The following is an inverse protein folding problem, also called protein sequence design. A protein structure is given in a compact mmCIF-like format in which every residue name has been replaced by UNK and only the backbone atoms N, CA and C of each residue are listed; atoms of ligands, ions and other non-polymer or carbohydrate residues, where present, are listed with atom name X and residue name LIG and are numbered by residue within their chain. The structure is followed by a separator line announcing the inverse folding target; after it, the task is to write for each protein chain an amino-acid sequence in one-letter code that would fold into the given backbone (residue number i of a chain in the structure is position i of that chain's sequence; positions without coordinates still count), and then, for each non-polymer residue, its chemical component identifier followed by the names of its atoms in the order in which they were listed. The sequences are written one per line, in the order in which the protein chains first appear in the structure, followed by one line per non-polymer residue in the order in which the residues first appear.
data_IF_604579041086
#
_entry.id   IF_604579041086
#
_cell.length_a   1.000
_cell.length_b   1.000
_cell.length_c   1.000
_cell.angle_alpha   90.00
_cell.angle_beta   90.00
_cell.angle_gamma   90.00
#
_symmetry.space_group_name_H-M   'P 1'
#
loop_
_entity.id
_entity.type
_entity.pdbx_description
1 polymer ?
#
# COMPACT_ATOMS: atom_id res chain seq x y z
N UNK A 1 17.94 -20.40 -9.24
CA UNK A 1 18.96 -19.09 -9.40
C UNK A 1 17.82 -18.26 -9.12
N UNK A 2 17.06 -17.99 -10.61
CA UNK A 2 16.42 -16.73 -11.25
C UNK A 2 14.92 -16.97 -10.22
N UNK A 3 14.56 -17.45 -9.34
CA UNK A 3 13.20 -17.29 -8.79
C UNK A 3 13.07 -16.56 -7.40
N UNK A 4 14.44 -17.00 -7.19
CA UNK A 4 15.17 -16.09 -6.09
C UNK A 4 15.02 -14.88 -5.90
N UNK A 5 15.60 -14.34 -7.62
CA UNK A 5 16.34 -12.76 -7.57
C UNK A 5 14.64 -12.56 -7.96
N UNK A 6 13.47 -12.48 -8.62
CA UNK A 6 12.13 -11.94 -7.97
C UNK A 6 11.67 -11.85 -6.60
N UNK A 7 12.03 -12.68 -5.99
CA UNK A 7 11.58 -11.93 -4.56
C UNK A 7 12.28 -11.26 -3.46
N UNK A 8 13.76 -11.55 -4.05
CA UNK A 8 15.06 -10.70 -3.43
C UNK A 8 14.60 -9.27 -3.97
N UNK A 9 14.16 -9.18 -4.92
CA UNK A 9 13.85 -7.65 -5.53
C UNK A 9 12.50 -7.26 -5.33
N UNK A 10 11.34 -7.60 -4.68
CA UNK A 10 10.64 -7.33 -4.37
C UNK A 10 10.89 -7.19 -2.62
N UNK A 11 11.36 -7.86 -1.62
CA UNK A 11 11.90 -7.78 -0.58
C UNK A 11 12.94 -6.46 -0.19
N UNK A 12 13.88 -6.08 -1.52
CA UNK A 12 14.52 -4.94 -1.64
C UNK A 12 13.54 -3.67 -1.75
N UNK A 13 12.22 -3.78 -2.70
CA UNK A 13 11.43 -3.00 -2.66
C UNK A 13 10.83 -2.56 -1.11
N UNK A 14 10.40 -3.53 -0.15
CA UNK A 14 9.41 -3.13 0.65
C UNK A 14 10.73 -2.59 1.98
N UNK A 15 12.09 -3.45 2.02
CA UNK A 15 12.88 -2.57 2.50
C UNK A 15 13.13 -1.11 2.36
N UNK A 16 13.20 -0.59 1.29
CA UNK A 16 13.35 1.14 1.05
C UNK A 16 12.10 1.27 1.33
N UNK A 17 10.97 0.91 1.21
CA UNK A 17 9.39 1.54 1.94
C UNK A 17 9.74 1.58 3.43
N UNK A 18 10.23 0.34 4.32
CA UNK A 18 10.40 0.78 5.72
C UNK A 18 11.67 1.80 5.85
N UNK A 19 12.54 1.90 5.08
CA UNK A 19 13.58 3.05 5.35
C UNK A 19 12.47 4.54 5.32
N UNK A 20 12.36 4.88 4.62
CA UNK A 20 11.42 5.88 3.89
C UNK A 20 10.83 6.33 5.48
N UNK A 21 9.85 5.37 5.65
CA UNK A 21 8.68 5.03 6.57
C UNK A 21 9.36 5.66 8.28
N UNK A 22 10.73 4.82 8.53
CA UNK A 22 11.59 5.09 9.17
C UNK A 22 11.88 6.53 9.75
N UNK A 23 12.58 7.21 8.42
CA UNK A 23 12.87 8.76 8.19
C UNK A 23 11.53 9.54 8.65
N UNK A 24 10.56 9.18 8.37
CA UNK A 24 8.91 9.69 8.46
C UNK A 24 9.07 10.20 9.92
N UNK A 25 8.84 8.68 10.61
CA UNK A 25 8.91 8.14 11.59
C UNK A 25 9.83 8.91 12.58
N UNK A 26 11.34 9.58 12.16
CA UNK A 26 12.04 10.12 13.08
C UNK A 26 11.38 12.11 13.00
N UNK A 27 11.18 12.16 11.63
CA UNK A 27 10.88 13.32 11.76
C UNK A 27 9.86 13.63 12.70
N UNK A 28 8.45 12.83 12.77
CA UNK A 28 7.50 12.93 13.95
C UNK A 28 7.70 13.45 15.01
N UNK A 29 8.60 12.23 15.65
CA UNK A 29 9.04 11.99 17.00
C UNK A 29 9.89 13.69 17.21
N UNK A 30 10.41 13.93 16.23
CA UNK A 30 11.32 15.30 16.48
C UNK A 30 10.71 16.38 16.35
N UNK A 31 9.59 16.58 15.75
CA UNK A 31 8.35 17.61 15.33
C UNK A 31 7.36 17.28 15.89
N UNK A 32 7.24 17.29 17.36
CA UNK A 32 5.85 16.66 17.79
C UNK A 32 4.35 17.32 17.76
N UNK A 33 4.33 17.98 16.87
CA UNK A 33 3.05 18.55 16.36
C UNK A 33 2.98 18.74 14.78
N UNK A 34 3.56 17.81 14.32
CA UNK A 34 3.37 18.20 12.41
C UNK A 34 2.36 17.56 12.12
N UNK A 35 1.44 18.66 11.59
CA UNK A 35 0.12 17.96 10.57
C UNK A 35 -0.07 16.89 10.34
N UNK A 36 -1.07 16.13 10.13
CA UNK A 36 -1.23 15.19 9.61
C UNK A 36 -1.25 14.81 7.96
N UNK A 37 -1.32 16.02 6.97
CA UNK A 37 -1.15 16.23 5.92
C UNK A 37 0.54 15.76 5.61
N UNK A 38 1.56 16.33 6.38
CA UNK A 38 2.99 15.24 5.89
C UNK A 38 3.07 14.01 5.84
N UNK A 39 1.82 13.06 6.36
CA UNK A 39 1.88 11.90 6.02
C UNK A 39 1.71 11.22 4.58
N UNK A 40 0.94 12.24 3.82
CA UNK A 40 0.53 11.98 2.37
C UNK A 40 2.00 12.21 1.72
N UNK A 41 3.00 12.49 2.63
CA UNK A 41 4.14 13.03 1.75
C UNK A 41 4.79 11.47 1.58
N UNK A 42 4.94 11.10 2.76
CA UNK A 42 5.18 9.58 2.47
C UNK A 42 4.11 8.83 2.36
N UNK A 43 3.35 8.57 1.94
CA UNK A 43 2.54 7.63 1.45
C UNK A 43 2.44 7.76 -0.08
N UNK A 44 2.41 9.01 -0.96
CA UNK A 44 2.75 9.56 -2.02
C UNK A 44 4.11 8.76 -2.59
N UNK A 45 4.61 8.36 -1.65
CA UNK A 45 6.20 7.11 -2.72
C UNK A 45 5.81 5.96 -2.18
N UNK A 46 5.67 5.76 -0.62
CA UNK A 46 5.90 4.49 -0.62
C UNK A 46 4.06 3.39 -1.16
N UNK A 47 3.02 4.13 -0.78
CA UNK A 47 1.87 3.04 -1.20
C UNK A 47 1.55 2.86 -2.76
N UNK A 48 2.16 3.19 -4.03
CA UNK A 48 3.01 3.05 -5.42
C UNK A 48 3.65 1.86 -5.41
N UNK A 49 4.55 1.89 -4.37
CA UNK A 49 5.98 0.93 -4.24
C UNK A 49 4.76 -0.46 -3.60
N UNK A 50 4.44 -0.35 -2.49
CA UNK A 50 3.62 -1.26 -2.34
C UNK A 50 2.81 -1.81 -2.89
N UNK A 51 1.94 -1.32 -3.48
CA UNK A 51 0.81 -1.88 -4.67
C UNK A 51 1.55 -2.52 -5.85
N UNK A 52 2.63 -2.21 -6.18
CA UNK A 52 3.00 -2.93 -7.31
C UNK A 52 3.53 -3.78 -6.48
N UNK A 53 4.58 -4.25 -5.65
CA UNK A 53 5.34 -5.40 -4.60
C UNK A 53 3.53 -6.25 -4.52
N UNK A 54 3.05 -5.99 -4.02
CA UNK A 54 2.05 -6.89 -3.92
C UNK A 54 1.49 -7.36 -5.13
N UNK A 55 0.93 -7.13 -6.17
CA UNK A 55 0.74 -7.22 -7.62
C UNK A 55 1.66 -7.87 -8.21
N UNK A 56 3.05 -8.06 -7.91
CA UNK A 56 4.02 -9.10 -7.97
C UNK A 56 3.92 -10.26 -7.44
N UNK A 57 3.86 -10.06 -6.14
CA UNK A 57 3.79 -11.03 -5.05
C UNK A 57 2.49 -12.40 -5.28
N UNK A 58 1.23 -10.98 -5.51
CA UNK A 58 0.51 -11.91 -6.37
C UNK A 58 0.27 -12.58 -7.55
N UNK A 59 1.10 -12.29 -8.56
CA UNK A 59 1.67 -13.09 -9.96
C UNK A 59 2.86 -14.01 -9.49
N UNK A 60 3.02 -13.76 -8.89
CA UNK A 60 4.42 -14.99 -8.11
C UNK A 60 3.56 -15.56 -8.00
N UNK A 61 2.46 -15.84 -6.99
CA UNK A 61 1.81 -17.13 -6.41
C UNK A 61 0.93 -18.07 -6.96
N UNK A 62 0.81 -17.03 -8.53
CA UNK A 62 0.46 -17.93 -9.73
C UNK A 62 0.89 -18.46 -10.77
N UNK A 63 2.08 -18.08 -10.73
CA UNK A 63 3.60 -18.23 -11.98
C UNK A 63 4.51 -18.07 -11.15
N UNK A 64 4.94 -19.45 -10.60
CA UNK A 64 6.14 -19.20 -9.73
C UNK A 64 7.56 -19.03 -10.37
N UNK A 65 7.65 -19.01 -11.99
CA UNK A 65 8.62 -18.41 -12.86
C UNK A 65 8.14 -17.78 -13.44
N UNK A 66 8.14 -16.19 -12.90
CA UNK A 66 7.57 -14.62 -13.36
C UNK A 66 8.83 -14.44 -13.48
N UNK A 67 9.59 -13.87 -13.91
CA UNK A 67 10.39 -12.76 -13.93
C UNK A 67 10.35 -11.04 -14.03
N UNK A 68 11.08 -10.50 -13.41
CA UNK A 68 10.89 -9.01 -13.46
C UNK A 68 10.56 -7.97 -14.83
N UNK A 69 11.23 -8.73 -15.57
CA UNK A 69 10.98 -7.90 -16.77
C UNK A 69 9.71 -8.32 -17.81
N UNK A 70 9.66 -9.63 -17.78
CA UNK A 70 8.29 -10.15 -18.37
C UNK A 70 7.14 -9.57 -17.27
N UNK A 71 7.06 -9.60 -16.02
CA UNK A 71 5.95 -8.69 -14.80
C UNK A 71 6.06 -7.96 -15.64
N UNK A 72 6.69 -6.36 -15.61
CA UNK A 72 6.44 -4.78 -16.17
C UNK A 72 5.94 -5.22 -17.48
N UNK A 73 6.50 -5.98 -18.40
CA UNK A 73 5.92 -6.04 -20.05
C UNK A 73 4.02 -6.15 -19.98
N UNK A 74 4.14 -7.55 -19.37
CA UNK A 74 2.78 -7.93 -19.50
C UNK A 74 1.58 -6.90 -18.08
N UNK A 75 2.05 -6.29 -17.54
CA UNK A 75 1.68 -5.54 -16.58
C UNK A 75 1.02 -4.11 -16.54
N UNK A 76 1.57 -3.08 -17.88
CA UNK A 76 2.18 -2.24 -17.62
C UNK A 76 0.80 -1.25 -17.38
N UNK A 77 -0.21 -1.52 -18.08
CA UNK A 77 -1.39 -1.11 -17.97
C UNK A 77 -1.89 -0.67 -16.60
N UNK A 78 -2.25 -2.30 -16.27
CA UNK A 78 -2.94 -2.63 -14.98
C UNK A 78 -2.32 -1.73 -13.91
N UNK A 79 -0.82 -1.57 -13.75
CA UNK A 79 0.06 -0.87 -12.91
C UNK A 79 -0.30 0.31 -12.63
N UNK A 80 -0.22 1.06 -14.18
CA UNK A 80 0.19 2.43 -14.34
C UNK A 80 -1.74 2.60 -13.88
N UNK A 81 -2.42 2.11 -13.93
CA UNK A 81 -4.07 2.39 -13.95
C UNK A 81 -4.21 2.36 -11.82
N UNK A 82 -3.35 0.94 -11.41
CA UNK A 82 -3.46 0.63 -10.55
C UNK A 82 -2.61 2.43 -9.37
N UNK A 83 -1.62 2.77 -9.55
CA UNK A 83 -0.72 3.59 -9.18
C UNK A 83 -1.80 5.00 -9.65
N UNK A 84 -2.24 5.47 -10.71
CA UNK A 84 -2.97 6.23 -11.22
C UNK A 84 -4.44 6.49 -9.90
N UNK A 85 -5.17 5.14 -9.56
CA UNK A 85 -6.16 5.30 -8.75
C UNK A 85 -5.99 5.71 -7.54
N UNK A 86 -4.81 4.90 -6.96
CA UNK A 86 -3.78 4.99 -5.69
C UNK A 86 -3.51 6.70 -5.44
N UNK A 87 -2.74 7.51 -6.58
CA UNK A 87 -2.88 9.13 -6.55
C UNK A 87 -3.95 10.09 -5.72
N UNK A 88 -5.21 9.28 -6.59
CA UNK A 88 -6.55 9.92 -6.81
C UNK A 88 -7.13 9.61 -5.22
N UNK A 89 -6.82 8.30 -4.85
CA UNK A 89 -7.57 8.37 -3.46
C UNK A 89 -6.74 9.00 -2.56
N UNK A 90 -5.54 8.90 -2.20
CA UNK A 90 -4.69 9.57 -1.68
C UNK A 90 -4.87 11.29 -1.86
N UNK A 91 -5.09 12.04 -2.95
CA UNK A 91 -5.67 13.64 -3.24
C UNK A 91 -6.44 13.80 -2.48
N UNK A 92 -7.18 12.85 -2.47
CA UNK A 92 -8.96 13.32 -1.84
C UNK A 92 -8.75 13.08 -0.06
N UNK A 93 -7.73 12.23 0.16
CA UNK A 93 -7.69 12.61 1.37
C UNK A 93 -7.14 13.56 2.26
N UNK A 94 -5.82 13.61 1.25
CA UNK A 94 -4.74 14.82 1.26
C UNK A 94 -5.72 16.29 1.37
N UNK A 95 -6.86 16.51 0.61
CA UNK A 95 -7.70 17.50 0.49
C UNK A 95 -8.62 17.34 1.47
N UNK A 96 -9.11 16.23 2.28
CA UNK A 96 -10.01 16.37 3.34
C UNK A 96 -8.77 16.93 4.47
N UNK A 97 -7.80 16.77 4.55
CA UNK A 97 -6.86 17.40 5.84
C UNK A 97 -6.96 18.87 5.88
N UNK A 98 -6.77 19.81 4.39
CA UNK A 98 -6.61 21.34 4.17
C UNK A 98 -8.39 21.30 4.25
N UNK A 99 -9.43 20.62 3.85
CA UNK A 99 -10.89 21.52 3.61
C UNK A 99 -11.90 20.69 4.58
N UNK A 100 -10.91 20.97 6.07
CA UNK A 100 -11.98 20.56 7.07
C UNK A 100 -13.43 20.05 7.20
N UNK A 101 -14.15 21.63 6.40
CA UNK A 101 -15.63 21.57 6.37
C UNK A 101 -16.19 20.75 5.43
N UNK A 102 -15.35 20.24 4.14
CA UNK A 102 -15.93 19.44 3.19
C UNK A 102 -15.53 17.68 3.35
N UNK A 103 -14.22 17.22 4.54
CA UNK A 103 -13.40 16.17 5.09
C UNK A 103 -14.68 15.04 4.74
N UNK A 104 -15.83 15.32 5.27
CA UNK A 104 -16.63 13.80 5.47
C UNK A 104 -16.76 13.67 3.88
N UNK A 105 -17.52 14.32 2.75
CA UNK A 105 -17.42 14.31 1.74
C UNK A 105 -15.99 13.75 0.65
N UNK A 106 -14.93 14.74 0.66
CA UNK A 106 -13.78 14.09 0.25
C UNK A 106 -13.37 12.80 0.59
N UNK A 107 -13.06 12.35 1.57
CA UNK A 107 -13.11 11.27 2.19
C UNK A 107 -13.40 10.35 1.34
N UNK A 108 -15.30 10.67 1.59
CA UNK A 108 -15.92 9.77 0.58
C UNK A 108 -16.33 9.39 -0.50
N UNK A 109 -15.95 10.06 -1.65
CA UNK A 109 -14.90 10.52 -2.96
C UNK A 109 -13.87 9.41 -3.07
N UNK A 110 -13.12 9.38 -2.34
CA UNK A 110 -11.55 9.07 -1.91
C UNK A 110 -11.90 7.53 -2.01
N UNK A 111 -13.31 6.93 -1.53
CA UNK A 111 -13.50 5.50 -1.38
C UNK A 111 -13.76 4.71 -2.51
N UNK A 112 -14.10 5.51 -3.71
CA UNK A 112 -14.45 5.12 -5.30
C UNK A 112 -13.19 4.86 -5.91
N UNK A 113 -11.98 5.37 -5.93
CA UNK A 113 -10.99 4.90 -6.34
C UNK A 113 -10.03 3.87 -5.52
N UNK A 114 -10.37 4.30 -4.35
CA UNK A 114 -9.79 2.67 -3.44
C UNK A 114 -10.57 1.75 -3.92
N UNK A 115 -11.97 1.64 -4.00
CA UNK A 115 -13.01 0.38 -4.25
C UNK A 115 -11.97 0.11 -5.85
N UNK A 116 -12.27 0.55 -6.82
CA UNK A 116 -11.89 0.55 -7.78
C UNK A 116 -10.10 -0.60 -8.10
N UNK A 117 -9.03 0.34 -7.44
CA UNK A 117 -7.71 -0.31 -6.68
C UNK A 117 -7.92 -1.69 -6.73
N UNK A 118 -8.52 -1.96 -5.53
CA UNK A 118 -8.57 -3.47 -5.55
C UNK A 118 -9.52 -4.16 -5.75
N UNK A 119 -10.67 -3.72 -6.70
CA UNK A 119 -11.03 -4.03 -7.78
C UNK A 119 -10.14 -5.01 -9.01
N UNK A 120 -9.51 -3.98 -9.12
CA UNK A 120 -8.87 -4.37 -10.36
C UNK A 120 -7.75 -5.28 -9.60
N UNK A 121 -7.13 -5.15 -9.24
CA UNK A 121 -5.81 -6.08 -8.21
C UNK A 121 -6.15 -7.21 -8.12
N UNK A 122 -7.96 -7.25 -7.11
CA UNK A 122 -8.71 -9.15 -7.60
C UNK A 122 -9.43 -9.77 -8.44
N UNK A 123 -9.60 -9.02 -9.69
CA UNK A 123 -10.03 -9.85 -11.20
C UNK A 123 -8.85 -9.91 -11.73
N UNK A 124 -7.60 -9.24 -11.67
CA UNK A 124 -6.71 -9.77 -12.58
C UNK A 124 -5.73 -10.58 -11.59
N UNK A 125 -5.62 -10.59 -10.75
CA UNK A 125 -4.37 -11.56 -9.56
C UNK A 125 -4.74 -11.89 -8.62
N UNK A 126 -5.81 -11.57 -8.17
CA UNK A 126 -5.80 -12.11 -6.99
C UNK A 126 -6.71 -13.67 -6.69
N UNK A 127 -7.62 -13.61 -7.53
CA UNK A 127 -8.34 -14.56 -7.58
C UNK A 127 -7.60 -15.62 -8.56
N UNK A 128 -6.76 -15.90 -8.51
CA UNK A 128 -5.82 -16.89 -9.34
C UNK A 128 -5.40 -18.13 -8.43
N UNK A 129 -4.99 -17.46 -7.14
CA UNK A 129 -5.24 -18.52 -5.93
C UNK A 129 -5.71 -18.52 -4.50
N UNK A 130 -5.58 -19.61 -3.91
CA UNK A 130 -6.15 -19.06 -2.66
C UNK A 130 -5.23 -18.28 -1.99
N UNK A 131 -3.89 -17.93 -1.78
CA UNK A 131 -2.80 -17.24 -0.63
C UNK A 131 -3.15 -15.74 -1.59
N UNK A 132 -3.22 -15.75 -2.66
CA UNK A 132 -3.60 -14.52 -3.03
C UNK A 132 -4.92 -13.76 -3.09
N UNK A 133 -6.09 -14.52 -2.95
CA UNK A 133 -7.38 -14.07 -2.52
C UNK A 133 -7.13 -13.32 -0.84
N UNK A 134 -6.41 -14.68 0.30
CA UNK A 134 -6.61 -14.06 1.49
C UNK A 134 -5.40 -13.04 1.35
N UNK A 135 -4.35 -12.98 1.22
CA UNK A 135 -3.10 -11.70 1.11
C UNK A 135 -4.05 -10.29 0.50
N UNK A 136 -4.76 -10.63 -0.40
CA UNK A 136 -5.38 -9.30 -0.95
C UNK A 136 -6.45 -8.82 0.00
N UNK A 137 -6.90 -9.91 0.62
CA UNK A 137 -8.07 -9.29 0.92
C UNK A 137 -7.54 -8.82 2.78
N UNK A 138 -6.73 -9.36 3.06
CA UNK A 138 -5.40 -8.64 4.47
C UNK A 138 -5.44 -7.36 3.92
N UNK A 139 -5.00 -6.93 2.85
CA UNK A 139 -3.89 -5.99 2.39
C UNK A 139 -5.35 -5.05 2.27
N UNK A 140 -6.34 -4.80 1.45
CA UNK A 140 -7.75 -4.45 1.06
C UNK A 140 -8.11 -3.52 2.94
N UNK A 141 -8.23 -4.89 3.96
CA UNK A 141 -9.07 -4.46 5.04
C UNK A 141 -8.14 -3.22 5.94
N UNK A 142 -6.92 -3.43 5.54
CA UNK A 142 -6.00 -2.70 6.39
C UNK A 142 -6.01 -1.48 6.12
N UNK A 143 -5.74 -1.36 5.01
CA UNK A 143 -5.93 0.06 4.03
C UNK A 143 -7.59 0.36 4.18
N UNK A 144 -8.87 -0.50 4.34
CA UNK A 144 -10.26 0.39 4.66
C UNK A 144 -9.82 0.98 6.00
N UNK A 145 -9.53 0.76 7.07
CA UNK A 145 -9.25 1.14 7.96
C UNK A 145 -8.34 2.41 8.20
N UNK A 146 -7.57 3.04 7.24
CA UNK A 146 -7.34 4.01 7.21
C UNK A 146 -7.91 5.12 6.80
N UNK A 147 -9.12 4.17 5.72
CA UNK A 147 -10.36 5.88 5.10
C UNK A 147 -11.20 5.60 6.56
N UNK A 148 -11.44 4.55 7.65
CA UNK A 148 -11.71 4.82 8.68
C UNK A 148 -11.54 5.59 9.51
N UNK A 149 -10.50 5.40 9.71
CA UNK A 149 -9.41 6.57 10.90
C UNK A 149 -9.13 7.93 9.76
N UNK A 150 -9.41 8.20 8.62
CA UNK A 150 -9.00 9.44 8.00
C UNK A 150 -10.98 10.34 8.89
N UNK A 151 -11.89 9.67 9.29
CA UNK A 151 -13.14 10.41 9.97
C UNK A 151 -12.68 11.06 11.34
N UNK A 152 -12.05 10.34 12.10
CA UNK A 152 -11.80 10.04 13.43
C UNK A 152 -11.22 11.27 13.72
N UNK A 153 -10.95 12.16 15.20
CA UNK A 153 -10.55 13.07 15.84
C UNK A 153 -8.74 13.24 15.76
N UNK A 154 -8.11 14.16 15.30
CA UNK A 154 -6.97 14.31 14.82
C UNK A 154 -6.00 13.67 15.97
N UNK A 155 -6.35 12.88 17.24
CA UNK A 155 -5.14 12.40 17.85
C UNK A 155 -5.50 11.11 17.76
N UNK A 156 -7.09 10.54 17.71
CA UNK A 156 -7.13 9.33 17.59
C UNK A 156 -6.71 8.68 15.72
N UNK A 157 -7.04 9.34 15.46
CA UNK A 157 -6.55 9.45 13.85
C UNK A 157 -4.76 8.98 13.64
N UNK A 158 -4.09 10.16 14.35
CA UNK A 158 -2.86 9.95 14.10
C UNK A 158 -2.48 8.32 14.84
N UNK A 159 -3.17 8.06 15.83
CA UNK A 159 -2.63 6.78 16.69
C UNK A 159 -2.95 5.80 16.01
N UNK A 160 -4.47 5.71 15.43
CA UNK A 160 -4.93 5.04 14.30
C UNK A 160 -3.97 4.67 13.24
N UNK A 161 -3.32 5.12 12.45
CA UNK A 161 -2.21 5.48 11.69
C UNK A 161 -1.21 4.75 11.71
N UNK A 162 -0.13 5.40 12.98
CA UNK A 162 0.99 4.62 13.73
C UNK A 162 0.39 2.86 13.64
N UNK A 163 -0.78 2.80 14.39
CA UNK A 163 -0.69 1.29 14.39
C UNK A 163 -1.00 0.51 13.05
N UNK A 164 -1.79 1.00 12.50
CA UNK A 164 -2.04 0.71 10.58
C UNK A 164 -0.38 0.77 9.90
N UNK A 165 0.50 1.55 9.88
CA UNK A 165 1.89 1.57 9.50
C UNK A 165 2.18 0.17 9.79
N UNK A 166 2.58 0.06 10.98
CA UNK A 166 2.98 -1.72 11.52
C UNK A 166 2.26 -2.62 10.68
N UNK A 167 1.01 -2.77 10.62
CA UNK A 167 0.19 -3.89 9.89
C UNK A 167 0.59 -4.13 8.20
N UNK A 168 0.09 -2.77 7.44
CA UNK A 168 0.34 -2.44 6.59
C UNK A 168 1.94 -2.35 5.47
N UNK A 169 3.21 -2.55 6.65
CA UNK A 169 4.58 -2.21 5.90
C UNK A 169 5.02 -2.99 6.87
N UNK A 170 5.25 -3.15 8.12
CA UNK A 170 5.71 -3.84 8.97
C UNK A 170 6.03 -5.54 8.61
N UNK A 171 4.66 -6.19 9.03
CA UNK A 171 4.29 -7.34 8.86
C UNK A 171 3.95 -7.77 7.28
N UNK A 172 3.50 -6.49 6.91
CA UNK A 172 3.72 -7.06 4.96
C UNK A 172 4.92 -7.55 4.80
N UNK A 173 6.33 -6.58 4.70
CA UNK A 173 7.80 -7.17 4.41
C UNK A 173 8.08 -8.01 5.50
N UNK A 174 7.65 -8.36 6.66
CA UNK A 174 8.16 -9.78 7.38
C UNK A 174 7.66 -11.00 6.48
N UNK A 175 6.21 -10.62 6.19
CA UNK A 175 6.07 -11.80 5.31
C UNK A 175 6.41 -12.15 4.45
N UNK A 176 6.46 -11.44 3.18
CA UNK A 176 7.69 -11.29 2.21
C UNK A 176 8.83 -11.95 2.27
N UNK A 177 9.48 -11.52 3.86
CA UNK A 177 10.59 -11.78 4.13
C UNK A 177 10.72 -12.97 4.33
N UNK A 178 9.78 -13.99 5.04
CA UNK A 178 9.64 -15.13 5.76
C UNK A 178 9.14 -16.26 4.12
N UNK A 179 8.20 -15.94 3.39
CA UNK A 179 8.43 -16.34 2.40
C UNK A 179 9.29 -16.76 1.81
N UNK A 180 10.25 -15.76 1.08
CA UNK A 180 11.22 -15.84 0.50
C UNK A 180 12.47 -16.76 1.21
N UNK A 181 12.22 -17.10 2.46
CA UNK A 181 12.81 -18.08 2.80
C UNK A 181 12.66 -19.21 3.24
N UNK A 182 11.47 -19.30 2.66
CA UNK A 182 11.16 -20.86 2.76
C UNK A 182 10.53 -21.65 1.30
N UNK A 183 10.86 -20.50 0.45
CA UNK A 183 10.69 -20.49 -0.97
C UNK A 183 11.55 -20.97 -1.70
#
# INVERSE_FOLDING_TARGET
PKQNDFLIVLLIADLVVQIIELVFYVIFVCYRRLPTSYRYIDWYITTPVQLISNVALLEYFSNKTVTIEPFFENNTNEIILIVVLNFVMLSFGLLAEFYTNFKFILITLGIAPFIGNFYVIYEKYAVKTTEGIILNTYVCVIWLLYAVAAYMNYNLKNIMYNILDIFSKNFYGLFVGIYLFYA
#
